data_IF_088289570165
#
_entry.id   IF_088289570165
#
_cell.length_a   1.000
_cell.length_b   1.000
_cell.length_c   1.000
_cell.angle_alpha   90.00
_cell.angle_beta   90.00
_cell.angle_gamma   90.00
#
_symmetry.space_group_name_H-M   'P 1'
#
loop_
_entity.id
_entity.type
_entity.pdbx_description
1 polymer ?
#
# COMPACT_ATOMS: atom_id res chain seq x y z
N UNK A 1 9.77 -28.16 -14.50
CA UNK A 1 10.57 -27.40 -15.32
C UNK A 1 11.11 -26.14 -14.62
N UNK A 2 12.46 -25.85 -13.84
CA UNK A 2 12.59 -24.27 -13.61
C UNK A 2 12.64 -23.57 -14.93
N UNK A 3 12.54 -22.19 -14.50
CA UNK A 3 12.64 -21.05 -14.88
C UNK A 3 14.13 -20.45 -14.99
N UNK A 4 14.75 -20.01 -15.50
CA UNK A 4 16.02 -20.05 -15.83
C UNK A 4 16.09 -17.80 -15.59
N UNK A 5 17.04 -18.16 -15.44
CA UNK A 5 17.72 -16.40 -15.00
C UNK A 5 17.62 -15.40 -16.37
N UNK A 6 17.64 -15.72 -17.51
CA UNK A 6 17.57 -15.44 -18.40
C UNK A 6 15.77 -15.11 -18.52
N UNK A 7 15.15 -16.13 -18.55
CA UNK A 7 13.81 -16.20 -18.85
C UNK A 7 12.73 -15.10 -17.70
N UNK A 8 13.34 -15.22 -16.33
CA UNK A 8 12.95 -14.66 -15.41
C UNK A 8 12.87 -13.14 -15.60
N UNK A 9 14.17 -12.25 -15.88
CA UNK A 9 14.78 -11.23 -16.51
C UNK A 9 13.47 -10.66 -17.43
N UNK A 10 13.87 -11.34 -18.92
CA UNK A 10 12.55 -11.23 -19.63
C UNK A 10 11.45 -11.32 -19.25
N UNK A 11 10.62 -11.92 -18.54
CA UNK A 11 9.01 -11.95 -17.91
C UNK A 11 8.82 -10.92 -16.85
N UNK A 12 10.22 -9.92 -16.38
CA UNK A 12 9.76 -9.44 -14.73
C UNK A 12 9.29 -8.49 -15.16
N UNK A 13 9.49 -7.47 -16.27
CA UNK A 13 8.18 -6.31 -16.38
C UNK A 13 7.15 -6.68 -16.61
N UNK A 14 6.49 -8.38 -16.98
CA UNK A 14 5.12 -8.85 -16.99
C UNK A 14 4.59 -9.31 -15.77
N UNK A 15 5.47 -10.29 -15.11
CA UNK A 15 5.58 -11.35 -14.03
C UNK A 15 5.51 -10.08 -11.95
N UNK A 16 6.31 -9.13 -12.18
CA UNK A 16 5.81 -8.14 -11.61
C UNK A 16 5.30 -6.82 -11.51
N UNK A 17 4.67 -6.47 -12.37
CA UNK A 17 4.20 -5.16 -12.94
C UNK A 17 3.15 -4.97 -11.19
N UNK A 18 3.26 -3.66 -11.24
CA UNK A 18 2.29 -3.11 -10.26
C UNK A 18 0.97 -2.37 -10.60
N UNK A 19 0.90 -2.18 -11.97
CA UNK A 19 -0.40 -1.12 -12.70
C UNK A 19 -0.74 -1.91 -13.62
N UNK A 20 -1.95 -1.32 -14.02
CA UNK A 20 -2.18 -1.31 -15.70
C UNK A 20 -2.10 -2.13 -16.32
N UNK A 21 -0.46 -2.44 -16.43
CA UNK A 21 -0.27 -3.21 -17.66
C UNK A 21 -0.54 -4.64 -18.01
N UNK A 22 -1.10 -4.80 -16.50
CA UNK A 22 -1.44 -7.24 -16.50
C UNK A 22 -2.64 -7.18 -16.76
N UNK A 23 -3.37 -7.86 -17.74
CA UNK A 23 -4.18 -8.48 -18.03
C UNK A 23 -4.83 -10.06 -17.69
N UNK A 24 -4.69 -9.94 -16.26
CA UNK A 24 -4.69 -11.17 -15.05
C UNK A 24 -6.01 -11.13 -14.13
N UNK A 25 -6.66 -12.05 -13.49
CA UNK A 25 -7.69 -11.62 -12.68
C UNK A 25 -6.88 -11.52 -11.32
N UNK A 26 -6.85 -10.82 -10.34
CA UNK A 26 -6.66 -10.29 -9.75
C UNK A 26 -6.40 -11.46 -7.90
N UNK A 27 -5.56 -12.50 -8.34
CA UNK A 27 -5.21 -13.19 -7.01
C UNK A 27 -5.77 -12.84 -6.03
N UNK A 28 -7.08 -13.58 -5.26
CA UNK A 28 -7.55 -14.03 -3.47
C UNK A 28 -8.12 -12.19 -3.41
N UNK A 29 -9.13 -12.08 -3.81
CA UNK A 29 -9.49 -10.75 -3.64
C UNK A 29 -11.23 -11.50 -3.62
N UNK A 30 -11.42 -13.00 -3.65
CA UNK A 30 -12.51 -13.54 -3.71
C UNK A 30 -13.81 -12.64 -2.59
N UNK A 31 -13.55 -12.97 -1.01
CA UNK A 31 -14.01 -12.42 -0.41
C UNK A 31 -14.48 -10.90 -0.62
N UNK A 32 -13.35 -9.92 -0.74
CA UNK A 32 -13.70 -8.61 -1.34
C UNK A 32 -14.93 -8.52 -2.21
N UNK A 33 -14.79 -9.37 -3.37
CA UNK A 33 -15.86 -9.47 -4.37
C UNK A 33 -17.05 -9.50 -4.51
N UNK A 34 -16.90 -10.88 -3.50
CA UNK A 34 -17.98 -11.36 -3.00
C UNK A 34 -18.97 -10.28 -1.89
N UNK A 35 -18.34 -9.14 -1.00
CA UNK A 35 -18.82 -8.45 -0.86
C UNK A 35 -19.27 -7.10 -1.05
N UNK A 36 -18.37 -6.94 -2.10
CA UNK A 36 -19.14 -5.76 -3.54
C UNK A 36 -20.52 -6.43 -4.12
N UNK A 37 -19.99 -7.59 -4.34
CA UNK A 37 -21.55 -8.30 -5.21
C UNK A 37 -22.64 -7.84 -4.11
N UNK A 38 -22.26 -8.39 -2.95
CA UNK A 38 -23.60 -8.84 -2.07
C UNK A 38 -24.27 -7.01 -1.81
N UNK A 39 -23.23 -6.24 -1.45
CA UNK A 39 -23.68 -4.73 -1.60
C UNK A 39 -24.21 -3.93 -2.26
N UNK A 40 -23.82 -4.75 -3.46
CA UNK A 40 -24.27 -4.01 -5.11
C UNK A 40 -25.38 -4.77 -5.20
N UNK A 41 -26.22 -6.00 -5.04
CA UNK A 41 -27.09 -6.88 -5.50
C UNK A 41 -28.62 -6.05 -5.56
N UNK A 42 -28.35 -5.15 -4.38
CA UNK A 42 -29.36 -3.74 -4.39
C UNK A 42 -29.07 -2.81 -3.84
N UNK A 43 -29.39 -1.75 -4.98
CA UNK A 43 -28.46 -0.63 -4.70
C UNK A 43 -29.09 0.63 -4.08
N UNK A 44 -30.77 0.36 -3.90
CA UNK A 44 -31.74 1.30 -2.87
C UNK A 44 -30.95 1.92 -1.75
N UNK A 45 -30.57 0.77 -0.86
CA UNK A 45 -30.01 1.10 0.05
C UNK A 45 -28.51 2.22 0.34
N UNK A 46 -28.04 2.00 -1.27
CA UNK A 46 -26.93 3.20 -1.17
C UNK A 46 -27.21 4.35 -1.91
N UNK A 47 -28.14 4.49 -2.35
CA UNK A 47 -28.69 5.82 -2.79
C UNK A 47 -28.28 7.22 -2.14
N UNK A 48 -27.69 8.13 -2.73
CA UNK A 48 -26.78 8.93 -1.87
C UNK A 48 -26.03 8.63 -1.05
N UNK A 49 -25.62 7.64 -0.66
CA UNK A 49 -24.17 7.17 0.19
C UNK A 49 -23.21 7.15 -0.27
N UNK A 50 -21.97 6.61 0.16
CA UNK A 50 -21.02 6.31 0.12
C UNK A 50 -20.30 4.90 0.44
N UNK A 51 -19.77 3.85 -0.80
CA UNK A 51 -18.62 2.75 -0.38
C UNK A 51 -17.34 2.96 -0.11
N UNK A 52 -16.59 3.02 0.94
CA UNK A 52 -15.51 3.33 1.15
C UNK A 52 -14.28 2.20 1.13
N UNK A 53 -13.38 1.96 0.40
CA UNK A 53 -12.36 1.16 0.31
C UNK A 53 -11.22 1.98 0.86
N UNK A 54 -10.55 1.38 2.01
CA UNK A 54 -9.66 2.04 2.96
C UNK A 54 -8.66 1.05 3.11
N UNK A 55 -7.55 1.22 2.63
CA UNK A 55 -6.78 0.14 2.86
C UNK A 55 -5.37 0.75 2.10
N UNK A 56 -4.22 0.28 2.86
CA UNK A 56 -2.61 1.04 2.39
C UNK A 56 -2.41 1.36 1.27
N UNK A 57 -1.50 2.05 0.78
CA UNK A 57 -1.06 3.05 -0.46
C UNK A 57 -0.10 1.35 -0.83
N UNK A 58 -0.78 1.22 -2.43
CA UNK A 58 -0.45 0.11 -3.47
C UNK A 58 -0.49 -1.22 -2.95
N UNK A 59 -1.55 -1.69 -2.13
CA UNK A 59 -2.43 -2.28 -1.96
C UNK A 59 -3.22 -3.63 -3.39
N UNK A 60 -3.37 -2.51 -4.25
CA UNK A 60 -4.05 -2.78 -5.48
C UNK A 60 -5.58 -2.48 -5.48
N UNK A 61 -5.82 -1.31 -4.85
CA UNK A 61 -7.22 -0.70 -4.63
C UNK A 61 -7.91 -0.64 -6.09
N UNK A 62 -6.81 0.25 -6.90
CA UNK A 62 -7.56 0.42 -7.99
C UNK A 62 -7.72 -0.45 -9.17
N UNK A 63 -7.15 -1.58 -9.10
CA UNK A 63 -6.59 -2.76 -10.39
C UNK A 63 -7.78 -3.57 -9.65
N UNK A 64 -8.46 -3.38 -8.30
CA UNK A 64 -9.31 -4.41 -7.35
C UNK A 64 -10.79 -3.55 -7.89
N UNK A 65 -10.87 -2.43 -7.84
CA UNK A 65 -12.21 -1.94 -8.85
C UNK A 65 -12.45 -2.22 -9.98
N UNK A 66 -10.97 -1.91 -10.88
CA UNK A 66 -10.93 -2.21 -12.28
C UNK A 66 -11.54 -3.74 -12.89
N UNK A 67 -11.63 -4.43 -11.74
CA UNK A 67 -11.94 -5.83 -12.20
C UNK A 67 -13.52 -5.97 -12.39
N UNK A 68 -13.96 -5.57 -10.59
CA UNK A 68 -15.40 -5.10 -10.47
C UNK A 68 -15.99 -4.25 -11.45
N UNK A 69 -15.97 -3.45 -11.97
CA UNK A 69 -16.76 -2.24 -13.08
C UNK A 69 -17.73 -2.62 -13.91
N UNK A 70 -17.52 -4.08 -14.19
CA UNK A 70 -18.71 -4.51 -15.00
C UNK A 70 -19.69 -5.37 -14.04
N UNK A 71 -19.06 -5.74 -12.62
CA UNK A 71 -20.24 -6.21 -11.82
C UNK A 71 -20.86 -5.03 -11.19
N UNK A 72 -20.61 -3.87 -11.31
CA UNK A 72 -20.97 -2.64 -10.93
C UNK A 72 -21.79 -1.21 -11.86
N UNK A 73 -21.93 -2.30 -12.79
CA UNK A 73 -22.26 -1.59 -13.94
C UNK A 73 -21.44 -0.36 -14.51
N UNK A 74 -20.66 -0.50 -13.82
CA UNK A 74 -19.73 1.06 -14.42
C UNK A 74 -19.31 0.85 -15.90
N UNK A 75 -19.85 1.67 -16.62
CA UNK A 75 -19.21 2.01 -17.93
C UNK A 75 -17.65 1.83 -18.41
N UNK A 76 -17.02 0.69 -19.41
CA UNK A 76 -15.86 0.97 -19.12
C UNK A 76 -14.90 2.75 -19.61
N UNK A 77 -13.87 2.53 -19.18
CA UNK A 77 -13.01 4.39 -19.17
C UNK A 77 -13.64 5.45 -18.42
N UNK A 78 -14.30 4.94 -17.73
CA UNK A 78 -14.56 5.96 -16.60
C UNK A 78 -13.17 5.80 -15.39
N UNK A 79 -12.85 7.40 -15.68
CA UNK A 79 -11.25 7.67 -15.26
C UNK A 79 -11.98 8.43 -13.79
N UNK A 80 -11.14 7.88 -12.53
CA UNK A 80 -11.44 8.11 -11.62
C UNK A 80 -11.44 9.65 -10.96
N UNK A 81 -12.51 10.32 -10.31
CA UNK A 81 -12.09 11.88 -10.12
C UNK A 81 -11.22 12.16 -8.77
N UNK A 82 -10.43 12.55 -8.60
CA UNK A 82 -9.01 12.61 -7.79
C UNK A 82 -9.94 13.86 -6.59
N UNK A 83 -10.04 13.35 -5.24
CA UNK A 83 -10.45 13.46 -4.19
C UNK A 83 -10.45 15.21 -3.75
N UNK A 84 -8.70 15.30 -3.90
CA UNK A 84 -8.30 16.85 -4.36
C UNK A 84 -9.18 17.87 -5.38
N UNK A 85 -9.74 17.54 -6.31
CA UNK A 85 -9.82 17.77 -7.68
C UNK A 85 -11.28 17.98 -8.04
N UNK A 86 -12.38 17.34 -6.78
CA UNK A 86 -13.18 17.72 -6.37
C UNK A 86 -13.93 18.96 -6.55
N UNK A 87 -15.16 19.60 -7.65
CA UNK A 87 -15.52 20.41 -7.74
C UNK A 87 -17.14 20.32 -8.12
N UNK A 88 -17.91 21.59 -7.57
CA UNK A 88 -19.37 21.14 -8.36
C UNK A 88 -19.98 20.71 -9.90
N UNK A 89 -18.43 21.39 -10.76
CA UNK A 89 -19.09 21.14 -12.01
C UNK A 89 -18.15 19.89 -12.79
N UNK A 90 -17.57 19.66 -11.88
CA UNK A 90 -16.69 17.99 -12.47
C UNK A 90 -17.49 17.16 -11.95
N UNK A 91 -18.09 17.02 -10.85
CA UNK A 91 -19.30 15.56 -10.47
C UNK A 91 -20.43 15.76 -11.36
N UNK A 92 -20.99 17.53 -11.70
CA UNK A 92 -22.22 17.08 -12.82
C UNK A 92 -21.78 16.65 -14.45
N UNK A 93 -20.41 16.41 -14.43
CA UNK A 93 -20.07 15.71 -15.74
C UNK A 93 -20.14 14.21 -15.74
N UNK A 94 -20.70 13.55 -14.02
CA UNK A 94 -20.46 11.97 -13.96
C UNK A 94 -22.28 11.75 -14.63
N UNK A 95 -21.80 10.25 -15.77
CA UNK A 95 -22.66 9.83 -16.14
C UNK A 95 -23.15 7.99 -15.03
N UNK A 96 -24.68 8.15 -15.50
CA UNK A 96 -24.68 6.58 -14.56
C UNK A 96 -25.10 6.91 -13.40
N UNK A 97 -25.19 6.06 -12.67
CA UNK A 97 -25.49 5.48 -11.12
C UNK A 97 -24.61 6.06 -9.94
N UNK A 98 -23.23 5.47 -10.50
CA UNK A 98 -21.85 5.80 -9.54
C UNK A 98 -21.03 7.54 -9.93
N UNK A 99 -20.60 7.17 -8.89
CA UNK A 99 -19.15 8.86 -9.04
C UNK A 99 -18.12 7.83 -8.61
N UNK A 100 -16.94 7.71 -9.03
CA UNK A 100 -15.93 6.94 -9.01
C UNK A 100 -14.94 8.03 -8.67
N UNK A 101 -14.01 7.98 -7.24
CA UNK A 101 -13.53 8.45 -6.44
C UNK A 101 -12.43 7.73 -5.65
N UNK A 102 -10.96 8.36 -6.41
CA UNK A 102 -9.49 7.77 -5.82
C UNK A 102 -8.54 9.09 -4.94
N UNK A 103 -7.73 8.65 -4.72
CA UNK A 103 -6.80 9.44 -4.12
C UNK A 103 -7.05 10.16 -2.87
N UNK A 104 -8.21 9.72 -1.94
CA UNK A 104 -8.15 10.08 -0.49
C UNK A 104 -7.39 9.52 0.14
N UNK A 105 -6.15 9.99 -0.01
CA UNK A 105 -5.18 9.41 0.87
C UNK A 105 -3.59 10.49 0.98
N UNK A 106 -2.93 10.08 2.24
CA UNK A 106 -1.66 10.72 3.10
C UNK A 106 -1.60 12.33 2.37
N UNK A 107 -1.40 11.74 0.70
CA UNK A 107 -0.45 12.61 -0.05
C UNK A 107 -1.04 14.30 -0.57
N UNK A 108 -2.55 13.85 -0.27
CA UNK A 108 -3.37 14.55 -0.03
C UNK A 108 -3.69 15.87 0.48
N UNK A 109 -3.74 17.27 0.25
CA UNK A 109 -3.63 18.30 1.90
C UNK A 109 -5.16 17.81 2.28
N UNK A 110 -5.03 18.20 3.86
CA UNK A 110 -6.28 17.86 4.44
C UNK A 110 -7.23 19.15 4.04
N UNK A 111 -6.76 20.14 4.05
CA UNK A 111 -7.95 21.25 2.96
C UNK A 111 -8.49 20.76 1.69
N UNK A 112 -7.89 19.83 1.34
CA UNK A 112 -8.19 19.05 -0.27
C UNK A 112 -9.03 17.89 0.42
N UNK A 113 -8.83 17.17 0.98
CA UNK A 113 -9.41 16.13 1.28
C UNK A 113 -10.79 16.69 2.02
N UNK A 114 -10.88 17.35 3.00
CA UNK A 114 -12.28 17.70 3.84
C UNK A 114 -13.06 18.08 2.78
N UNK A 115 -12.55 19.28 1.55
CA UNK A 115 -13.11 20.05 0.71
C UNK A 115 -14.06 19.18 -0.27
N UNK A 116 -13.22 18.08 -0.71
CA UNK A 116 -13.71 17.12 -1.68
C UNK A 116 -14.65 16.07 -1.30
N UNK A 117 -14.27 15.70 0.20
CA UNK A 117 -15.75 14.96 0.59
C UNK A 117 -16.86 15.47 0.63
N UNK A 118 -16.65 16.97 1.31
CA UNK A 118 -17.73 17.82 1.64
C UNK A 118 -18.54 18.11 0.35
N UNK A 119 -18.01 18.19 -0.53
CA UNK A 119 -18.70 18.95 -1.51
C UNK A 119 -19.01 17.30 -2.49
N UNK A 120 -18.08 16.29 -2.01
CA UNK A 120 -18.88 14.76 -2.93
C UNK A 120 -20.17 14.66 -2.21
N UNK A 121 -20.17 14.63 -0.47
CA UNK A 121 -21.11 14.12 0.21
C UNK A 121 -22.59 15.07 -0.01
N UNK A 122 -22.29 16.27 0.08
CA UNK A 122 -23.44 17.25 -0.94
C UNK A 122 -24.29 16.52 -1.72
N UNK A 123 -23.26 16.72 -2.73
CA UNK A 123 -23.45 15.88 -4.55
C UNK A 123 -24.58 14.49 -4.35
N UNK A 124 -23.90 13.55 -3.54
CA UNK A 124 -24.62 12.29 -3.42
C UNK A 124 -25.68 12.13 -2.57
N UNK A 125 -26.12 13.26 -1.45
CA UNK A 125 -27.18 13.45 -0.92
C UNK A 125 -28.18 13.65 -2.10
N UNK A 126 -27.97 15.00 -2.74
CA UNK A 126 -28.53 15.64 -4.09
C UNK A 126 -29.20 14.74 -4.86
N UNK A 127 -28.44 14.32 -5.59
CA UNK A 127 -28.79 13.50 -6.62
C UNK A 127 -29.28 11.83 -6.73
N UNK A 128 -28.96 11.34 -5.04
CA UNK A 128 -29.02 9.85 -4.98
C UNK A 128 -28.10 8.75 -5.69
N UNK A 129 -26.92 9.47 -5.92
CA UNK A 129 -25.87 8.49 -6.80
C UNK A 129 -25.16 8.18 -5.95
N UNK A 130 -24.47 7.08 -6.09
CA UNK A 130 -23.78 6.22 -5.29
C UNK A 130 -22.09 6.33 -5.34
N UNK A 131 -21.59 6.78 -4.41
CA UNK A 131 -20.13 7.14 -3.95
C UNK A 131 -19.55 5.73 -3.98
N UNK A 132 -18.38 5.53 -4.74
CA UNK A 132 -17.47 4.52 -4.64
C UNK A 132 -16.11 5.48 -4.25
N UNK A 133 -15.67 5.56 -3.01
CA UNK A 133 -14.49 6.32 -2.85
C UNK A 133 -13.18 5.07 -2.24
N UNK A 134 -12.03 5.68 -2.94
CA UNK A 134 -10.82 4.61 -2.72
C UNK A 134 -9.96 5.86 -2.11
N UNK A 135 -9.12 5.12 -0.97
CA UNK A 135 -8.26 6.14 -0.18
C UNK A 135 -7.35 5.02 1.03
N UNK A 136 -6.63 5.57 1.57
CA UNK A 136 -5.90 5.06 2.51
C UNK A 136 -6.69 5.07 3.80
N UNK A 137 -5.34 4.99 5.18
CA UNK A 137 -6.03 5.03 6.67
C UNK A 137 -6.92 6.44 6.43
N UNK A 138 -6.60 7.42 5.84
CA UNK A 138 -6.67 8.59 6.07
C UNK A 138 -8.92 8.43 6.11
N UNK A 139 -9.07 7.81 5.11
CA UNK A 139 -10.25 8.12 4.85
C UNK A 139 -11.03 7.07 6.17
N UNK A 140 -10.12 6.85 7.00
CA UNK A 140 -11.08 6.18 7.99
C UNK A 140 -11.17 7.11 9.52
N UNK A 141 -10.49 8.28 8.88
CA UNK A 141 -10.74 9.63 10.15
C UNK A 141 -12.14 10.27 9.82
N UNK A 142 -12.75 9.84 11.26
CA UNK A 142 -14.44 10.56 11.40
C UNK A 142 -14.55 12.00 11.07
N UNK A 143 -13.75 12.83 10.67
CA UNK A 143 -13.72 14.24 10.88
C UNK A 143 -13.78 14.34 9.41
N UNK A 144 -13.55 13.47 8.60
CA UNK A 144 -12.77 13.22 6.66
C UNK A 144 -14.40 12.74 6.63
N UNK A 145 -14.40 11.65 6.96
CA UNK A 145 -15.50 10.70 6.49
C UNK A 145 -17.36 11.40 7.07
N UNK A 146 -16.90 11.89 8.35
CA UNK A 146 -19.02 12.38 8.11
C UNK A 146 -19.31 13.22 7.31
N UNK A 147 -18.34 13.85 6.54
CA UNK A 147 -18.82 14.97 5.00
C UNK A 147 -19.96 13.88 3.95
N UNK A 148 -19.24 12.37 4.30
CA UNK A 148 -20.07 11.80 2.97
C UNK A 148 -21.32 11.51 3.58
N UNK A 149 -22.64 11.03 3.04
CA UNK A 149 -23.51 10.79 3.87
C UNK A 149 -23.51 9.08 4.05
N UNK A 150 -23.96 8.60 4.94
CA UNK A 150 -24.03 7.73 5.51
C UNK A 150 -22.64 6.48 4.71
N UNK A 151 -21.94 7.04 5.21
CA UNK A 151 -20.44 5.92 5.02
C UNK A 151 -19.92 4.22 5.34
N UNK A 152 -20.04 3.74 4.35
CA UNK A 152 -20.02 2.03 4.53
C UNK A 152 -18.58 1.91 3.99
N UNK A 153 -17.61 1.33 4.95
CA UNK A 153 -16.42 0.89 4.85
C UNK A 153 -16.45 -0.76 4.52
N UNK A 154 -15.95 -0.90 3.45
CA UNK A 154 -15.95 -2.37 3.40
C UNK A 154 -14.41 -3.22 4.42
N UNK A 155 -15.53 -4.00 4.86
CA UNK A 155 -15.29 -4.55 6.00
C UNK A 155 -13.47 -5.83 5.65
N UNK A 156 -13.90 -6.02 4.80
CA UNK A 156 -12.85 -7.10 3.92
C UNK A 156 -12.03 -6.99 3.17
N UNK A 157 -10.61 -6.05 3.01
CA UNK A 157 -10.00 -6.27 1.87
C UNK A 157 -8.54 -6.74 2.53
N UNK A 158 -8.47 -8.04 1.60
CA UNK A 158 -7.60 -9.16 2.44
C UNK A 158 -6.03 -8.85 2.22
N UNK A 159 -5.35 -8.97 3.15
CA UNK A 159 -3.88 -8.53 3.52
C UNK A 159 -3.32 -8.99 2.38
N UNK A 160 -1.82 -8.27 2.31
CA UNK A 160 -0.69 -8.64 2.03
C UNK A 160 0.10 -9.89 2.64
N UNK A 161 -0.24 -10.93 3.01
CA UNK A 161 0.37 -12.15 3.22
C UNK A 161 1.00 -12.87 2.75
N UNK A 162 1.89 -13.67 3.26
CA UNK A 162 2.65 -14.69 2.62
C UNK A 162 1.63 -15.49 1.90
N UNK A 163 0.33 -16.28 2.16
CA UNK A 163 -0.20 -16.95 1.11
C UNK A 163 -0.76 -15.98 -0.32
N UNK A 164 -0.96 -14.59 0.00
CA UNK A 164 -1.15 -13.70 -1.11
C UNK A 164 -0.21 -13.84 -1.81
N UNK A 165 1.53 -13.14 -1.75
CA UNK A 165 2.30 -13.46 -2.39
C UNK A 165 2.12 -14.28 -2.95
N UNK A 166 2.73 -15.60 -2.04
CA UNK A 166 2.83 -16.51 -3.22
C UNK A 166 1.65 -16.73 -4.13
N UNK A 167 0.53 -16.67 -3.71
CA UNK A 167 -0.32 -17.39 -4.85
C UNK A 167 -0.33 -16.07 -5.93
N UNK A 168 -0.26 -14.86 -5.93
CA UNK A 168 0.15 -13.60 -6.89
C UNK A 168 1.36 -14.34 -7.83
N UNK A 169 2.49 -15.00 -7.63
CA UNK A 169 3.74 -15.16 -7.91
C UNK A 169 3.23 -16.27 -8.94
N UNK A 170 2.35 -17.29 -8.41
CA UNK A 170 2.18 -18.68 -8.75
C UNK A 170 1.04 -18.27 -10.09
N UNK A 171 0.13 -18.04 -9.80
CA UNK A 171 -0.60 -17.41 -10.99
C UNK A 171 -0.38 -16.25 -12.29
N UNK A 172 0.93 -15.90 -12.08
CA UNK A 172 1.60 -14.46 -12.77
C UNK A 172 2.19 -15.39 -13.59
N UNK A 173 3.18 -16.01 -12.82
CA UNK A 173 4.11 -17.37 -14.30
C UNK A 173 3.47 -18.20 -14.35
N UNK A 174 2.26 -19.09 -13.65
CA UNK A 174 1.52 -19.91 -14.26
C UNK A 174 1.37 -19.42 -15.99
N UNK A 175 0.71 -18.10 -15.98
CA UNK A 175 -0.48 -17.55 -16.88
C UNK A 175 1.30 -17.19 -18.40
N UNK A 176 1.88 -16.67 -17.36
CA UNK A 176 3.65 -16.58 -18.40
C UNK A 176 3.84 -17.77 -18.97
N UNK A 177 4.45 -18.52 -18.48
CA UNK A 177 4.95 -19.89 -18.40
C UNK A 177 3.96 -21.42 -19.40
N UNK A 178 2.59 -20.73 -19.18
CA UNK A 178 1.33 -21.69 -20.17
C UNK A 178 2.14 -22.88 -18.66
N UNK A 179 1.71 -22.57 -17.64
CA UNK A 179 2.14 -24.32 -16.73
C UNK A 179 1.27 -24.07 -15.82
N UNK A 180 0.58 -25.25 -15.27
CA UNK A 180 -0.37 -25.36 -14.25
C UNK A 180 0.41 -24.94 -12.35
N UNK A 181 1.56 -25.86 -12.81
CA UNK A 181 2.26 -25.91 -11.21
C UNK A 181 3.75 -24.99 -11.91
N UNK A 182 3.96 -23.65 -11.81
CA UNK A 182 5.23 -22.81 -12.01
C UNK A 182 6.28 -23.41 -10.88
N UNK A 183 7.48 -23.21 -11.27
CA UNK A 183 8.74 -23.08 -9.97
C UNK A 183 8.23 -21.99 -8.61
N UNK A 184 8.77 -22.15 -7.69
CA UNK A 184 9.25 -21.22 -6.45
C UNK A 184 10.17 -20.59 -7.59
N UNK A 185 10.19 -19.07 -7.16
CA UNK A 185 11.30 -17.81 -7.86
C UNK A 185 11.70 -17.24 -6.31
N UNK A 186 11.44 -17.69 -4.97
CA UNK A 186 11.59 -16.72 -3.64
C UNK A 186 12.00 -18.25 -2.87
N UNK A 187 13.28 -17.83 -2.27
CA UNK A 187 13.10 -18.79 -1.09
C UNK A 187 12.49 -18.77 0.29
N UNK A 188 11.85 -19.36 1.22
CA UNK A 188 10.86 -19.25 2.05
C UNK A 188 11.29 -18.13 3.37
N UNK A 189 12.73 -18.59 3.33
CA UNK A 189 13.05 -17.40 4.14
C UNK A 189 12.81 -15.75 3.76
N UNK A 190 12.57 -15.71 2.35
CA UNK A 190 13.02 -14.38 1.62
C UNK A 190 11.62 -13.78 1.42
N UNK A 191 10.68 -15.02 1.55
CA UNK A 191 8.82 -14.60 1.73
C UNK A 191 8.50 -13.94 3.28
N UNK A 192 9.22 -14.38 4.46
CA UNK A 192 9.24 -14.44 5.49
C UNK A 192 9.75 -12.78 5.98
N UNK A 193 10.62 -12.35 4.93
CA UNK A 193 11.06 -10.90 5.70
C UNK A 193 10.07 -10.38 4.31
N UNK A 194 10.08 -9.61 3.75
CA UNK A 194 9.34 -9.53 2.46
C UNK A 194 7.70 -9.14 3.20
N UNK A 195 7.38 -10.51 3.50
CA UNK A 195 5.81 -9.94 4.16
C UNK A 195 5.57 -11.02 5.38
N UNK A 196 6.71 -10.40 6.36
CA UNK A 196 6.12 -10.79 7.82
C UNK A 196 4.86 -10.40 8.04
N UNK A 197 4.28 -11.94 8.92
CA UNK A 197 3.00 -11.71 9.62
C UNK A 197 2.27 -10.80 10.13
N UNK A 198 2.79 -9.62 10.65
CA UNK A 198 2.34 -8.72 11.69
C UNK A 198 1.83 -7.67 10.94
N UNK A 199 2.51 -7.60 9.44
CA UNK A 199 2.54 -6.90 8.35
C UNK A 199 1.33 -6.77 7.50
N UNK A 200 0.75 -7.76 7.57
CA UNK A 200 -0.30 -7.85 6.51
C UNK A 200 -1.01 -6.75 6.13
N UNK A 201 -1.58 -5.73 7.28
CA UNK A 201 -2.60 -4.17 6.91
C UNK A 201 -1.91 -3.02 6.67
N UNK A 202 -0.30 -3.38 6.35
CA UNK A 202 0.57 -2.37 5.91
C UNK A 202 1.17 -2.72 5.01
N UNK A 203 1.56 -3.81 4.43
CA UNK A 203 2.35 -4.02 3.38
C UNK A 203 1.92 -3.38 2.12
N UNK A 204 2.74 -2.96 1.28
CA UNK A 204 2.66 -2.20 -0.06
C UNK A 204 2.99 -3.43 -1.28
N UNK A 205 1.80 -4.27 -1.57
CA UNK A 205 2.06 -4.78 -3.17
C UNK A 205 2.71 -4.54 -4.02
N UNK A 206 2.62 -3.23 -4.19
CA UNK A 206 3.33 -2.15 -5.14
C UNK A 206 4.58 -2.40 -4.66
N UNK A 207 5.30 -1.99 -3.39
CA UNK A 207 6.74 -1.77 -3.01
C UNK A 207 7.38 -3.25 -3.52
N UNK A 208 6.55 -4.39 -2.37
CA UNK A 208 7.29 -5.60 -2.51
C UNK A 208 7.25 -5.91 -4.19
N UNK A 209 6.24 -5.95 -4.74
CA UNK A 209 6.70 -6.59 -6.44
C UNK A 209 7.78 -5.63 -6.89
N UNK A 210 7.84 -4.14 -7.02
CA UNK A 210 9.13 -3.48 -7.28
C UNK A 210 10.31 -4.11 -6.98
N UNK A 211 10.47 -4.42 -5.63
CA UNK A 211 11.58 -4.90 -5.18
C UNK A 211 11.78 -6.39 -6.01
N UNK A 212 11.17 -7.00 -5.99
CA UNK A 212 11.48 -8.65 -6.54
C UNK A 212 12.19 -7.98 -7.98
N UNK A 213 11.20 -6.96 -8.74
CA UNK A 213 11.45 -6.72 -10.21
C UNK A 213 12.81 -5.97 -10.33
N UNK A 214 13.41 -5.61 -9.05
CA UNK A 214 14.93 -5.09 -9.20
C UNK A 214 16.23 -6.06 -8.64
N UNK A 215 15.77 -6.94 -7.98
CA UNK A 215 16.50 -8.27 -7.25
C UNK A 215 17.03 -8.97 -8.55
N UNK A 216 15.48 -9.23 -9.62
CA UNK A 216 15.75 -9.83 -10.89
C UNK A 216 16.56 -9.60 -11.95
N UNK A 217 16.61 -8.00 -11.65
CA UNK A 217 17.40 -7.62 -12.54
C UNK A 217 19.01 -7.78 -12.30
N UNK A 218 19.09 -7.83 -11.50
CA UNK A 218 20.54 -8.14 -10.60
C UNK A 218 21.35 -9.90 -11.05
N UNK A 219 20.47 -10.35 -11.43
CA UNK A 219 20.24 -12.21 -11.93
C UNK A 219 21.75 -11.70 -13.04
N UNK A 220 22.59 -12.71 -12.96
CA UNK A 220 23.31 -12.73 -14.11
C UNK A 220 22.59 -13.60 -15.22
N UNK A 221 22.76 -12.95 -16.65
CA UNK A 221 21.72 -13.19 -17.50
C UNK A 221 22.59 -14.81 -18.35
N UNK A 222 22.08 -15.80 -17.63
CA UNK A 222 22.17 -17.27 -17.54
C UNK A 222 20.96 -17.91 -17.77
N UNK A 223 21.36 -19.09 -18.31
CA UNK A 223 20.37 -20.74 -17.94
C UNK A 223 20.30 -21.11 -16.92
N UNK A 224 20.80 -20.61 -15.78
CA UNK A 224 21.05 -21.12 -14.19
C UNK A 224 19.45 -21.23 -13.87
N UNK A 225 18.99 -22.09 -12.95
CA UNK A 225 17.93 -22.05 -12.24
C UNK A 225 17.59 -20.38 -11.95
N UNK A 226 16.44 -20.09 -11.69
CA UNK A 226 15.92 -18.59 -10.87
C UNK A 226 15.38 -19.27 -9.43
N UNK A 227 16.29 -19.22 -8.70
CA UNK A 227 15.84 -18.75 -7.00
C UNK A 227 16.40 -17.65 -6.00
N UNK A 228 15.37 -16.32 -5.89
CA UNK A 228 15.93 -15.23 -4.90
C UNK A 228 16.19 -15.89 -3.60
N UNK A 229 16.99 -15.73 -3.12
CA UNK A 229 17.29 -15.97 -1.87
C UNK A 229 17.69 -15.14 -0.84
N UNK A 230 17.49 -15.21 0.54
CA UNK A 230 17.74 -13.91 1.47
C UNK A 230 18.66 -13.34 1.11
N UNK A 231 19.76 -13.84 1.28
CA UNK A 231 21.28 -13.63 1.12
C UNK A 231 21.71 -12.71 0.10
N UNK A 232 20.63 -13.06 -1.18
CA UNK A 232 20.41 -12.28 -2.56
C UNK A 232 20.19 -10.92 -2.07
N UNK A 233 18.59 -10.48 -1.50
CA UNK A 233 18.37 -9.50 -1.57
C UNK A 233 19.00 -8.82 -0.07
N UNK A 234 19.69 -9.21 0.82
CA UNK A 234 20.55 -8.63 1.76
C UNK A 234 21.46 -7.80 1.24
N UNK A 235 22.45 -8.91 0.23
CA UNK A 235 23.22 -8.53 -0.88
C UNK A 235 22.94 -7.19 -1.41
N UNK A 236 21.76 -6.94 -2.31
CA UNK A 236 21.56 -5.82 -3.11
C UNK A 236 20.74 -5.32 -1.84
N UNK A 237 20.09 -4.89 -1.03
CA UNK A 237 20.26 -3.56 -0.35
C UNK A 237 20.94 -2.76 -0.06
N UNK A 238 22.44 -3.84 0.78
CA UNK A 238 23.50 -3.25 1.64
C UNK A 238 24.17 -2.32 0.39
N UNK A 239 24.20 -2.81 -0.84
CA UNK A 239 25.41 -2.46 -2.04
C UNK A 239 24.69 -1.85 -3.07
N UNK A 240 23.56 -1.55 -3.10
CA UNK A 240 22.51 -1.00 -4.18
C UNK A 240 21.53 0.08 -4.06
N UNK A 241 20.64 -0.09 -2.65
CA UNK A 241 19.40 0.86 -2.00
C UNK A 241 20.16 1.45 -1.67
N UNK A 242 19.60 3.11 -2.09
CA UNK A 242 20.68 3.88 -1.49
C UNK A 242 19.27 5.49 -1.02
N UNK A 243 18.96 5.01 0.06
CA UNK A 243 18.28 6.24 0.69
C UNK A 243 18.53 7.40 0.35
N UNK A 244 17.59 8.35 0.05
CA UNK A 244 17.19 9.73 0.22
C UNK A 244 17.72 10.06 1.58
N UNK A 245 19.01 10.64 1.81
CA UNK A 245 19.05 11.17 3.37
C UNK A 245 20.15 12.32 2.82
N UNK A 246 19.58 13.32 3.36
CA UNK A 246 19.69 14.83 3.55
C UNK A 246 21.02 15.26 4.49
N UNK A 247 20.73 14.29 5.46
CA UNK A 247 21.42 15.22 6.61
C UNK A 247 22.34 14.10 7.58
N UNK A 248 23.40 14.32 7.88
CA UNK A 248 24.70 13.55 9.52
C UNK A 248 23.50 12.90 10.17
N UNK A 249 22.19 13.89 10.48
CA UNK A 249 21.48 13.28 11.58
C UNK A 249 20.50 11.94 11.17
N UNK A 250 20.03 12.60 10.17
CA UNK A 250 19.30 11.11 9.17
C UNK A 250 19.76 10.12 9.13
N UNK A 251 21.18 10.16 8.75
CA UNK A 251 22.20 8.93 8.95
C UNK A 251 22.43 8.30 10.21
N UNK A 252 22.57 8.80 11.58
CA UNK A 252 22.90 8.40 12.53
C UNK A 252 21.32 7.55 13.20
N UNK A 253 20.46 8.45 13.10
CA UNK A 253 19.55 8.05 13.26
C UNK A 253 18.89 6.80 12.24
N UNK A 254 19.10 6.59 10.88
CA UNK A 254 19.27 5.29 10.46
C UNK A 254 20.15 4.10 10.75
N UNK A 255 21.47 4.33 11.15
CA UNK A 255 22.43 3.51 11.39
C UNK A 255 21.68 3.18 13.35
N UNK A 256 21.20 3.82 14.07
CA UNK A 256 20.59 3.32 14.94
C UNK A 256 19.57 2.43 14.94
N UNK A 257 18.73 2.87 14.19
CA UNK A 257 17.38 2.40 13.83
C UNK A 257 17.36 0.80 13.02
N UNK A 258 18.54 1.04 12.70
CA UNK A 258 18.91 -0.73 12.12
C UNK A 258 19.91 -1.47 12.72
N UNK A 259 20.69 -0.94 13.59
CA UNK A 259 20.79 -1.46 15.12
C UNK A 259 19.79 -2.21 16.14
N UNK A 260 18.93 -1.16 16.15
CA UNK A 260 17.62 -1.41 17.31
C UNK A 260 16.88 -2.47 16.26
N UNK A 261 16.60 -2.37 15.34
CA UNK A 261 15.76 -4.01 14.27
C UNK A 261 16.80 -5.09 14.69
N UNK A 262 17.77 -5.14 13.89
CA UNK A 262 18.65 -6.17 14.02
C UNK A 262 18.74 -6.96 15.40
N UNK A 263 18.70 -5.95 16.65
CA UNK A 263 18.85 -6.84 18.17
C UNK A 263 17.58 -6.97 18.42
N UNK A 264 16.65 -6.24 18.32
CA UNK A 264 15.09 -6.18 18.87
C UNK A 264 14.16 -7.07 18.46
N UNK A 265 14.14 -6.57 16.62
CA UNK A 265 13.41 -7.46 15.74
C UNK A 265 13.75 -8.16 14.83
N UNK A 266 14.52 -8.82 14.61
CA UNK A 266 15.39 -9.60 13.40
C UNK A 266 14.21 -10.04 12.67
N UNK A 267 14.32 -9.79 11.42
CA UNK A 267 13.62 -10.53 10.80
C UNK A 267 11.93 -9.48 10.65
N UNK A 268 11.24 -8.82 11.83
CA UNK A 268 10.34 -8.13 11.65
C UNK A 268 9.77 -9.14 12.73
N UNK A 269 9.81 -9.68 13.52
CA UNK A 269 9.52 -10.34 14.28
C UNK A 269 9.08 -10.05 15.88
N UNK A 270 8.16 -10.39 16.30
CA UNK A 270 7.63 -9.27 17.47
C UNK A 270 7.02 -8.11 17.49
N UNK A 271 6.47 -7.51 16.12
CA UNK A 271 6.24 -6.40 15.43
C UNK A 271 4.96 -6.06 15.76
N UNK A 272 4.00 -7.36 16.55
CA UNK A 272 2.52 -7.10 16.01
C UNK A 272 1.99 -5.95 16.67
N UNK A 273 2.59 -5.06 17.34
CA UNK A 273 1.77 -4.28 18.02
C UNK A 273 2.33 -2.60 17.44
N UNK A 274 3.32 -2.81 16.67
CA UNK A 274 4.71 -1.83 16.26
C UNK A 274 5.17 -1.00 16.88
N UNK A 275 6.03 -0.09 16.97
CA UNK A 275 6.83 0.63 17.31
C UNK A 275 5.92 1.90 17.58
N UNK A 276 6.12 1.99 19.00
CA UNK A 276 5.21 3.64 19.31
C UNK A 276 5.64 4.66 19.54
N UNK A 277 4.89 5.87 19.20
CA UNK A 277 5.43 7.69 19.44
C UNK A 277 6.60 7.55 20.70
N UNK A 278 6.20 6.87 21.32
CA UNK A 278 7.71 7.39 22.62
C UNK A 278 9.00 6.25 22.53
N UNK A 279 8.93 5.44 21.49
CA UNK A 279 9.95 4.64 21.64
C UNK A 279 10.44 5.17 20.29
N UNK A 280 10.18 5.42 19.23
CA UNK A 280 10.53 5.92 17.97
C UNK A 280 10.86 7.44 18.40
N UNK A 281 10.83 8.02 19.43
CA UNK A 281 11.54 9.33 19.89
C UNK A 281 12.13 8.90 21.00
N UNK A 282 12.42 8.55 21.21
CA UNK A 282 13.41 7.57 22.40
C UNK A 282 15.07 7.42 21.51
N UNK A 283 14.52 6.63 20.04
CA UNK A 283 15.69 6.68 19.13
C UNK A 283 16.32 7.90 18.55
N UNK A 284 15.27 8.47 18.62
CA UNK A 284 15.57 10.82 17.83
C UNK A 284 16.22 11.17 18.91
N UNK A 285 15.87 11.16 20.16
CA UNK A 285 16.53 11.71 21.29
C UNK A 285 18.02 11.29 21.26
N UNK A 286 18.42 10.20 20.77
CA UNK A 286 19.96 9.11 21.09
C UNK A 286 20.77 10.46 19.98
N UNK A 287 19.65 10.64 18.96
CA UNK A 287 20.66 11.00 17.58
C UNK A 287 20.20 12.89 17.55
N UNK A 288 19.91 13.66 18.62
CA UNK A 288 19.76 14.63 18.80
C UNK A 288 18.55 15.51 18.82
N UNK A 289 17.78 15.03 18.36
CA UNK A 289 16.45 15.67 18.45
C UNK A 289 15.80 15.84 20.00
N UNK A 290 15.48 17.45 20.17
CA UNK A 290 14.91 17.34 21.55
C UNK A 290 13.06 18.09 21.11
N UNK A 291 12.99 18.09 20.00
CA UNK A 291 10.99 17.47 20.27
C UNK A 291 10.47 17.16 19.34
N UNK A 292 9.54 16.44 19.49
CA UNK A 292 8.88 16.10 18.54
C UNK A 292 8.48 16.00 17.08
N UNK A 293 8.29 17.89 16.94
CA UNK A 293 7.80 18.22 15.86
C UNK A 293 9.13 18.06 14.66
N UNK A 294 9.94 18.50 15.07
CA UNK A 294 11.23 18.66 14.46
C UNK A 294 11.79 17.08 14.01
N UNK A 295 11.19 16.03 14.72
CA UNK A 295 11.59 14.94 14.18
C UNK A 295 10.87 14.41 13.62
N UNK A 296 9.55 14.74 13.54
CA UNK A 296 8.09 14.41 12.63
C UNK A 296 9.05 14.88 11.23
N UNK A 297 9.55 16.59 11.34
CA UNK A 297 9.66 16.95 10.22
C UNK A 297 11.00 16.64 9.25
N UNK A 298 12.13 16.30 10.05
CA UNK A 298 13.30 15.52 9.34
C UNK A 298 13.23 14.29 9.18
N UNK A 299 12.89 12.92 10.05
CA UNK A 299 12.64 11.88 10.03
C UNK A 299 11.43 11.36 9.41
N UNK A 300 10.46 11.30 9.99
CA UNK A 300 9.29 10.73 10.23
C UNK A 300 8.64 10.92 8.68
N UNK A 301 8.85 11.85 8.30
CA UNK A 301 7.98 12.46 6.86
C UNK A 301 8.97 12.26 5.96
N UNK A 302 10.29 12.11 5.69
CA UNK A 302 10.84 11.64 4.84
C UNK A 302 11.36 10.48 4.76
N UNK A 303 11.18 9.79 5.34
CA UNK A 303 11.27 8.16 5.83
C UNK A 303 9.73 7.20 5.38
N UNK A 304 8.76 7.91 6.12
CA UNK A 304 7.55 7.46 5.30
C UNK A 304 7.01 7.97 4.01
N UNK A 305 7.80 9.20 3.33
CA UNK A 305 7.60 9.66 1.72
C UNK A 305 8.28 8.49 1.01
N UNK A 306 9.76 8.10 1.29
CA UNK A 306 10.44 7.12 0.71
C UNK A 306 10.23 5.60 1.07
N UNK A 307 9.32 5.26 1.92
CA UNK A 307 8.61 3.87 1.82
C UNK A 307 9.61 3.47 2.81
N UNK A 308 10.20 3.67 3.77
CA UNK A 308 11.41 2.95 4.97
C UNK A 308 10.32 3.03 6.34
N UNK A 309 9.86 3.89 6.21
CA UNK A 309 8.77 3.70 7.78
C UNK A 309 7.71 3.78 7.32
N UNK A 310 6.60 2.64 7.87
CA UNK A 310 5.59 2.40 7.62
C UNK A 310 4.66 2.76 8.98
N UNK A 311 3.44 2.91 8.48
CA UNK A 311 2.34 3.71 9.56
C UNK A 311 1.03 2.89 9.79
N UNK A 312 0.96 2.62 10.80
CA UNK A 312 -1.11 1.63 10.60
C UNK A 312 -1.88 2.86 10.92
N UNK A 313 -1.76 3.73 11.88
CA UNK A 313 -2.21 5.10 12.34
C UNK A 313 -2.99 5.32 11.37
N UNK A 314 -3.83 6.73 11.89
CA UNK A 314 -5.18 6.94 10.99
C UNK A 314 -4.60 8.29 10.90
N UNK A 315 -4.08 8.87 9.55
CA UNK A 315 -3.41 10.25 9.56
C UNK A 315 -4.80 10.88 10.12
N UNK A 316 -4.43 12.53 10.74
CA UNK A 316 -5.83 13.44 11.89
C UNK A 316 -5.12 14.47 12.14
N UNK A 317 -5.87 15.60 12.51
CA UNK A 317 -5.46 16.63 12.70
C UNK A 317 -5.00 16.77 14.38
N UNK A 318 -3.97 16.84 14.91
CA UNK A 318 -3.44 16.62 16.45
C UNK A 318 -4.22 18.03 17.25
N UNK A 319 -3.84 17.70 18.31
CA UNK A 319 -4.43 19.05 19.06
C UNK A 319 -4.25 20.37 18.95
N UNK A 320 -3.26 20.58 18.41
CA UNK A 320 -2.76 22.08 17.86
C UNK A 320 -3.36 22.42 16.23
N UNK A 321 -3.88 21.56 15.90
CA UNK A 321 -4.64 21.59 14.63
C UNK A 321 -3.77 21.38 13.53
N UNK A 322 -2.56 20.83 13.58
CA UNK A 322 -1.60 19.76 12.23
C UNK A 322 -1.89 19.12 12.06
N UNK A 323 -1.69 18.59 11.06
CA UNK A 323 -1.83 17.37 10.01
C UNK A 323 -0.92 16.05 10.35
N UNK A 324 -0.88 15.42 11.25
CA UNK A 324 -0.48 14.17 11.75
C UNK A 324 -0.40 13.23 10.40
N UNK A 325 0.46 13.11 9.23
CA UNK A 325 0.44 12.14 8.40
C UNK A 325 0.20 10.73 8.88
N UNK A 326 1.76 10.57 9.61
CA UNK A 326 1.94 9.31 9.83
C UNK A 326 2.20 9.38 11.20
N UNK A 327 0.70 8.94 11.66
CA UNK A 327 0.73 8.61 13.34
C UNK A 327 1.22 7.18 13.64
N UNK A 328 1.00 6.62 14.68
CA UNK A 328 1.95 5.54 15.77
C UNK A 328 0.61 4.89 15.20
N UNK A 329 0.58 3.31 15.29
CA UNK A 329 2.28 3.04 15.39
C UNK A 329 3.00 2.42 13.90
N UNK A 330 4.76 2.50 13.84
CA UNK A 330 5.27 2.57 13.28
C UNK A 330 5.88 0.93 12.47
N UNK A 331 6.07 1.13 12.14
CA UNK A 331 6.54 -0.22 11.18
C UNK A 331 8.06 0.06 10.39
N UNK A 332 9.44 -0.41 10.31
CA UNK A 332 10.46 -0.47 9.37
C UNK A 332 9.96 -1.75 7.99
N UNK A 333 9.91 -1.00 7.08
CA UNK A 333 9.36 -1.60 5.70
C UNK A 333 10.64 -3.04 5.51
N UNK A 334 10.26 -3.76 4.68
CA UNK A 334 11.06 -4.85 4.00
C UNK A 334 12.53 -4.81 3.83
N UNK A 335 12.61 -3.31 3.38
CA UNK A 335 14.44 -2.93 2.92
C UNK A 335 14.59 -2.65 4.15
N UNK A 336 14.18 -2.09 5.54
CA UNK A 336 14.80 -1.35 6.34
C UNK A 336 15.22 -3.15 7.04
N UNK A 337 13.90 -4.20 6.85
CA UNK A 337 14.30 -5.73 7.88
C UNK A 337 15.70 -6.16 6.86
N UNK A 338 15.59 -6.43 5.66
CA UNK A 338 16.99 -6.60 4.64
C UNK A 338 17.86 -6.20 4.96
N UNK A 339 17.94 -4.87 5.44
CA UNK A 339 19.18 -3.57 5.58
C UNK A 339 19.81 -4.39 7.19
N UNK A 340 18.88 -4.40 7.93
CA UNK A 340 19.64 -4.90 9.41
C UNK A 340 19.97 -6.27 9.66
N UNK A 341 19.50 -7.10 8.60
CA UNK A 341 19.92 -8.36 8.60
C UNK A 341 21.64 -8.53 8.99
N UNK A 342 21.84 -9.60 9.45
CA UNK A 342 23.72 -9.48 10.24
C UNK A 342 24.01 -10.52 9.42
#
# INVERSE_FOLDING_TARGET
MAISNSEIKRAARQVFASSRGYETPFYNRDISKKEVADHFANLEPWRGSALIISAPMGTGKTFFVDQIKSLLGLTEGKVPLLVGEIEPKTLKKTKGDFVFVDEGDIKTSWKALHGGLETLGKYLKDTGKIGLVLGDFSLRNPDLSRHLSKPKFMNSFEPLDEKFLRGVLKQRLSMYLQQKNPPEILSDELYNVLVPDAYGPINSFRSVLTFINQLVQELPNNDAACLLTLPMAVDWVKNQFDPEIDTDRQENFLNFFLDYIAQSHPRGTGLEQGISKEQMYLMGKQVGYTEWPSFQEEILIPFGRSGMILSRGIPRLDEEGQFERWPEPYFPSHVLLLWAET
#
